data_IF_775459904374
#
_entry.id   IF_775459904374
#
_cell.length_a   1.000
_cell.length_b   1.000
_cell.length_c   1.000
_cell.angle_alpha   90.00
_cell.angle_beta   90.00
_cell.angle_gamma   90.00
#
_symmetry.space_group_name_H-M   'P 1'
#
loop_
_entity.id
_entity.type
_entity.pdbx_description
1 polymer ?
#
# COMPACT_ATOMS: atom_id res chain seq x y z
N UNK A 1 -11.03 44.15 14.46
CA UNK A 1 -11.80 42.94 14.26
C UNK A 1 -11.30 41.98 13.19
N UNK A 2 -10.20 42.08 11.93
CA UNK A 2 -9.57 41.57 10.31
C UNK A 2 -8.52 40.79 10.44
N UNK A 3 -8.10 40.52 11.83
CA UNK A 3 -6.69 39.95 11.88
C UNK A 3 -7.65 38.16 13.20
N UNK A 4 -8.48 38.44 13.14
CA UNK A 4 -9.28 36.91 13.73
C UNK A 4 -9.26 35.55 13.09
N UNK A 5 -9.16 36.06 11.82
CA UNK A 5 -10.12 35.14 10.67
C UNK A 5 -8.18 34.36 10.13
N UNK A 6 -7.15 35.08 9.89
CA UNK A 6 -5.89 34.15 9.94
C UNK A 6 -5.17 32.87 10.38
N UNK A 7 -6.20 32.80 11.75
CA UNK A 7 -5.90 31.88 12.83
C UNK A 7 -6.17 30.54 12.57
N UNK A 8 -7.37 30.75 12.37
CA UNK A 8 -8.40 29.17 11.93
C UNK A 8 -8.01 28.38 11.01
N UNK A 9 -7.16 28.81 9.89
CA UNK A 9 -6.62 28.09 9.08
C UNK A 9 -5.51 27.44 9.20
N UNK A 10 -4.65 27.59 10.38
CA UNK A 10 -3.81 26.77 10.49
C UNK A 10 -4.03 25.45 11.44
N UNK A 11 -5.62 25.82 11.79
CA UNK A 11 -5.86 24.51 12.62
C UNK A 11 -6.59 23.23 11.97
N UNK A 12 -6.48 23.37 10.55
CA UNK A 12 -7.27 22.41 9.76
C UNK A 12 -6.21 21.49 9.12
N UNK A 13 -4.83 22.05 9.22
CA UNK A 13 -3.57 21.37 8.03
C UNK A 13 -3.32 20.15 9.27
N UNK A 14 -3.83 20.03 10.40
CA UNK A 14 -3.95 18.28 11.43
C UNK A 14 -4.38 17.15 10.94
N UNK A 15 -5.01 17.13 9.75
CA UNK A 15 -5.51 16.35 8.88
C UNK A 15 -3.91 15.44 8.29
N UNK A 16 -3.26 15.98 8.12
CA UNK A 16 -1.70 15.86 7.32
C UNK A 16 -0.85 15.32 8.70
N UNK A 17 -0.87 14.76 9.71
CA UNK A 17 0.09 13.98 10.66
C UNK A 17 0.84 15.01 10.92
N UNK A 18 1.13 15.10 12.79
CA UNK A 18 2.31 16.02 13.28
C UNK A 18 3.67 16.00 12.93
N UNK A 19 4.66 16.67 13.08
CA UNK A 19 5.99 16.62 12.89
C UNK A 19 6.46 15.27 13.69
N UNK A 20 5.68 15.24 14.72
CA UNK A 20 6.24 13.51 15.91
C UNK A 20 6.07 12.43 15.05
N UNK A 21 4.57 12.72 14.57
CA UNK A 21 4.11 10.92 13.88
C UNK A 21 4.87 11.09 12.51
N UNK A 22 5.35 12.08 11.75
CA UNK A 22 5.87 11.77 10.89
C UNK A 22 7.18 11.38 11.24
N UNK A 23 8.36 11.79 12.38
CA UNK A 23 9.49 11.40 12.64
C UNK A 23 9.16 9.67 12.97
N UNK A 24 8.56 9.31 13.92
CA UNK A 24 8.35 8.28 14.32
C UNK A 24 7.54 7.01 13.23
N UNK A 25 6.89 7.33 11.95
CA UNK A 25 6.33 6.51 11.07
C UNK A 25 7.82 6.42 9.99
N UNK A 26 8.49 7.62 9.87
CA UNK A 26 9.88 6.79 9.34
C UNK A 26 10.70 6.04 10.02
N UNK A 27 10.90 6.46 11.49
CA UNK A 27 11.56 5.23 11.96
C UNK A 27 11.18 3.85 12.37
N UNK A 28 9.78 3.71 12.36
CA UNK A 28 8.43 2.37 12.30
C UNK A 28 8.80 1.62 11.21
N UNK A 29 9.09 2.39 10.02
CA UNK A 29 8.81 2.00 8.64
C UNK A 29 8.89 0.28 8.82
N UNK A 30 10.06 -0.17 9.15
CA UNK A 30 10.39 -1.46 8.98
C UNK A 30 9.71 -2.38 9.64
N UNK A 31 9.10 -1.55 10.94
CA UNK A 31 7.90 -2.61 12.13
C UNK A 31 6.90 -2.83 11.08
N UNK A 32 6.70 -1.81 10.26
CA UNK A 32 5.53 -1.81 9.41
C UNK A 32 5.42 -3.21 8.78
N UNK A 33 6.75 -2.93 7.75
CA UNK A 33 6.74 -4.03 6.82
C UNK A 33 6.44 -5.23 7.22
N UNK A 34 7.51 -5.63 8.30
CA UNK A 34 7.32 -6.79 9.09
C UNK A 34 5.75 -7.40 10.16
N UNK A 35 4.99 -6.20 10.08
CA UNK A 35 3.84 -6.44 10.79
C UNK A 35 2.56 -6.84 9.43
N UNK A 36 3.12 -6.69 8.18
CA UNK A 36 2.41 -6.77 6.78
C UNK A 36 3.05 -8.34 6.63
N UNK A 37 3.95 -8.28 6.83
CA UNK A 37 4.58 -9.46 6.70
C UNK A 37 3.92 -11.40 7.29
N UNK A 38 3.74 -10.85 8.40
CA UNK A 38 3.52 -11.80 9.92
C UNK A 38 2.16 -11.68 9.44
N UNK A 39 1.40 -10.64 9.28
CA UNK A 39 -0.01 -11.46 8.88
C UNK A 39 -0.44 -11.76 7.62
N UNK A 40 0.13 -11.71 6.78
CA UNK A 40 0.29 -12.04 5.44
C UNK A 40 0.85 -13.56 5.49
N UNK A 41 1.59 -14.30 6.12
CA UNK A 41 2.11 -15.32 6.34
C UNK A 41 0.89 -16.05 6.84
N UNK A 42 0.75 -15.24 8.77
CA UNK A 42 -0.47 -16.05 9.28
C UNK A 42 -1.75 -16.36 8.22
N UNK A 43 -2.24 -15.45 7.67
CA UNK A 43 -3.02 -15.64 6.97
C UNK A 43 -3.25 -16.49 5.62
N UNK A 44 -1.54 -17.14 5.15
CA UNK A 44 -1.64 -18.19 4.34
C UNK A 44 -1.68 -19.39 4.77
N UNK A 45 -1.10 -19.82 6.39
CA UNK A 45 -1.33 -20.37 7.12
C UNK A 45 -2.65 -21.21 7.65
N UNK A 46 -3.49 -19.79 7.49
CA UNK A 46 -4.73 -20.18 8.21
C UNK A 46 -5.76 -20.79 7.17
N UNK A 47 -5.43 -19.99 5.79
CA UNK A 47 -5.89 -20.63 4.56
C UNK A 47 -5.54 -21.99 4.39
N UNK A 48 -4.05 -22.36 4.79
CA UNK A 48 -3.99 -23.78 3.75
C UNK A 48 -3.04 -23.41 2.50
N UNK A 49 -3.10 -22.00 1.80
CA UNK A 49 -2.27 -21.57 0.28
C UNK A 49 -2.09 -20.06 0.85
N UNK A 50 -1.52 -19.54 -0.23
CA UNK A 50 -1.22 -17.99 -0.60
C UNK A 50 -1.87 -17.87 -1.58
N UNK A 51 -1.66 -16.59 -1.60
CA UNK A 51 -2.78 -15.99 -3.08
C UNK A 51 -1.77 -14.92 -3.92
N UNK A 52 -1.68 -15.37 -4.66
CA UNK A 52 -0.82 -14.82 -5.44
C UNK A 52 -1.22 -13.91 -6.92
N UNK A 53 -0.48 -13.18 -7.53
CA UNK A 53 -1.54 -12.43 -8.70
C UNK A 53 -1.11 -13.73 -10.09
N UNK A 54 -2.21 -13.67 -10.91
CA UNK A 54 -1.88 -14.27 -12.55
C UNK A 54 -2.45 -13.41 -13.14
N UNK A 55 -1.53 -13.60 -14.17
CA UNK A 55 -2.27 -13.20 -15.62
C UNK A 55 -3.02 -14.09 -16.61
N UNK A 56 -4.60 -14.03 -16.77
CA UNK A 56 -5.58 -14.02 -17.80
C UNK A 56 -5.34 -13.14 -19.26
N UNK A 57 -5.36 -13.88 -20.14
CA UNK A 57 -5.63 -13.32 -21.76
C UNK A 57 -7.26 -13.09 -21.85
N UNK A 58 -7.70 -12.51 -21.76
CA UNK A 58 -9.35 -12.13 -21.97
C UNK A 58 -9.51 -11.57 -23.42
N UNK A 59 -11.03 -12.02 -24.04
CA UNK A 59 -10.98 -10.86 -24.94
C UNK A 59 -11.93 -9.71 -24.47
N UNK A 60 -11.63 -8.61 -24.98
CA UNK A 60 -12.46 -7.52 -24.88
C UNK A 60 -12.56 -6.61 -26.33
N UNK A 61 -13.67 -6.20 -26.41
CA UNK A 61 -14.23 -5.11 -27.29
C UNK A 61 -13.93 -3.48 -26.98
N UNK A 62 -12.91 -2.89 -27.51
CA UNK A 62 -12.67 -1.78 -28.08
C UNK A 62 -12.56 -1.14 -29.03
N UNK A 63 -12.79 0.46 -29.01
CA UNK A 63 -13.14 1.59 -29.81
C UNK A 63 -11.69 1.68 -30.67
N UNK A 64 -12.21 1.15 -31.97
CA UNK A 64 -10.89 0.85 -32.56
C UNK A 64 -10.94 1.84 -33.95
N UNK A 65 -12.36 3.09 -33.88
CA UNK A 65 -12.19 3.67 -35.06
C UNK A 65 -11.38 4.54 -35.17
N UNK A 66 -10.72 4.11 -36.73
CA UNK A 66 -9.81 4.88 -37.52
C UNK A 66 -9.82 6.47 -37.09
N UNK A 67 -8.75 7.46 -36.63
CA UNK A 67 -8.49 8.75 -36.70
C UNK A 67 -9.19 9.53 -38.12
N UNK A 68 -10.20 10.65 -38.15
CA UNK A 68 -10.66 11.47 -38.65
C UNK A 68 -9.33 11.89 -40.03
N UNK A 69 -9.37 11.95 -41.47
CA UNK A 69 -8.39 12.66 -41.40
C UNK A 69 -9.07 13.39 -43.15
N UNK A 70 -8.29 13.98 -43.70
CA UNK A 70 -8.69 15.06 -44.32
C UNK A 70 -9.10 14.38 -45.91
N UNK A 71 -9.48 13.35 -46.32
CA UNK A 71 -9.47 12.30 -47.14
C UNK A 71 -11.03 11.59 -46.62
N UNK A 72 -10.82 11.08 -45.50
CA UNK A 72 -12.14 10.48 -44.12
C UNK A 72 -12.37 11.11 -43.21
N UNK A 73 -13.27 12.77 -42.82
CA UNK A 73 -13.29 13.57 -42.38
C UNK A 73 -14.20 12.79 -41.15
N UNK A 74 -15.47 11.39 -41.27
CA UNK A 74 -16.56 11.09 -40.68
C UNK A 74 -15.93 9.23 -40.90
N UNK A 75 -15.26 9.18 -39.75
CA UNK A 75 -14.81 7.51 -40.03
C UNK A 75 -15.59 7.12 -39.77
N UNK A 76 -16.41 5.36 -40.15
CA UNK A 76 -17.03 4.74 -39.70
C UNK A 76 -16.68 4.06 -38.32
N UNK A 77 -17.72 4.44 -37.43
CA UNK A 77 -17.41 3.65 -36.31
C UNK A 77 -17.13 2.45 -35.94
N UNK A 78 -16.51 1.55 -35.34
CA UNK A 78 -15.70 0.51 -35.16
C UNK A 78 -15.39 0.08 -33.70
N UNK A 79 -15.43 -1.38 -33.76
CA UNK A 79 -15.73 -1.91 -32.58
C UNK A 79 -14.60 -3.21 -32.79
N UNK A 80 -13.37 -3.45 -32.17
CA UNK A 80 -12.45 -4.38 -32.10
C UNK A 80 -12.35 -5.36 -30.97
N UNK A 81 -12.19 -6.41 -31.94
CA UNK A 81 -11.81 -7.94 -30.46
C UNK A 81 -10.73 -8.05 -30.37
N UNK A 82 -10.45 -7.69 -29.44
CA UNK A 82 -8.60 -7.55 -28.67
C UNK A 82 -8.18 -8.33 -27.22
N UNK A 83 -6.72 -8.68 -27.70
CA UNK A 83 -6.98 -9.76 -26.40
C UNK A 83 -5.88 -8.85 -25.23
N UNK A 84 -6.69 -8.89 -23.72
CA UNK A 84 -6.16 -7.66 -22.90
C UNK A 84 -5.55 -8.72 -21.96
N UNK A 85 -4.22 -8.42 -21.05
CA UNK A 85 -4.15 -9.28 -20.22
C UNK A 85 -4.33 -8.67 -18.49
N UNK A 86 -5.29 -9.31 -18.00
CA UNK A 86 -6.09 -9.04 -16.86
C UNK A 86 -5.20 -9.65 -15.58
N UNK A 87 -5.16 -9.22 -14.39
CA UNK A 87 -4.62 -9.60 -13.65
C UNK A 87 -5.50 -9.91 -12.13
N UNK A 88 -5.46 -11.13 -12.08
CA UNK A 88 -6.47 -11.89 -11.03
C UNK A 88 -5.72 -12.47 -9.83
N UNK A 89 -6.54 -12.42 -8.51
CA UNK A 89 -5.86 -13.47 -7.58
C UNK A 89 -6.31 -14.79 -7.79
N UNK A 90 -5.36 -15.94 -7.42
CA UNK A 90 -5.19 -17.33 -7.82
C UNK A 90 -4.70 -18.13 -6.13
N UNK A 91 -5.30 -19.23 -6.23
CA UNK A 91 -4.51 -20.03 -5.11
C UNK A 91 -3.43 -20.47 -5.61
N UNK A 92 -2.06 -20.58 -4.57
CA UNK A 92 -0.98 -21.05 -5.09
C UNK A 92 -0.82 -22.44 -3.94
N UNK A 93 -0.57 -23.34 -4.23
CA UNK A 93 0.41 -24.30 -3.11
C UNK A 93 1.74 -23.69 -2.44
N UNK A 94 1.66 -24.02 -1.36
CA UNK A 94 2.67 -23.89 -0.41
C UNK A 94 3.10 -25.09 0.12
N UNK A 95 4.41 -25.02 0.68
CA UNK A 95 5.19 -25.97 1.95
C UNK A 95 4.98 -25.20 2.92
N UNK A 96 3.33 -25.74 3.88
CA UNK A 96 3.05 -25.42 5.20
C UNK A 96 3.67 -25.14 6.68
N UNK A 97 4.91 -26.17 6.35
CA UNK A 97 6.27 -26.44 7.37
C UNK A 97 6.91 -25.09 7.04
N UNK A 98 7.56 -25.16 5.70
CA UNK A 98 8.45 -23.83 5.57
C UNK A 98 7.69 -22.50 5.82
N UNK A 99 6.54 -22.03 5.26
CA UNK A 99 5.27 -21.38 6.23
C UNK A 99 5.10 -21.37 7.58
N UNK A 100 5.38 -21.79 8.40
CA UNK A 100 5.59 -21.78 9.64
C UNK A 100 6.78 -21.44 10.26
N UNK A 101 7.97 -22.18 10.13
CA UNK A 101 9.03 -21.53 10.03
C UNK A 101 9.85 -20.31 9.55
N UNK A 102 8.93 -19.40 8.46
CA UNK A 102 9.08 -18.33 8.16
C UNK A 102 8.10 -17.17 8.92
N UNK A 103 6.79 -18.02 9.33
CA UNK A 103 6.57 -16.83 10.35
C UNK A 103 7.14 -16.97 11.83
N UNK A 104 8.17 -18.08 12.45
CA UNK A 104 8.54 -17.46 13.27
C UNK A 104 10.01 -16.75 13.47
N UNK A 105 10.62 -17.18 11.99
CA UNK A 105 11.91 -15.93 12.03
C UNK A 105 10.81 -14.31 11.93
N UNK A 106 9.96 -14.22 11.06
CA UNK A 106 9.75 -13.16 10.91
C UNK A 106 9.26 -12.34 12.39
N UNK A 107 8.76 -13.40 13.19
CA UNK A 107 8.08 -12.94 14.58
C UNK A 107 9.16 -12.32 15.39
N UNK A 108 10.68 -13.25 15.44
CA UNK A 108 11.82 -13.24 16.06
C UNK A 108 12.50 -11.83 15.51
N UNK A 109 12.70 -11.36 13.90
CA UNK A 109 13.06 -10.58 14.19
C UNK A 109 12.35 -9.16 13.98
N UNK A 110 10.82 -9.15 14.25
CA UNK A 110 10.07 -7.91 14.32
C UNK A 110 10.72 -7.79 16.14
N UNK A 111 10.45 -8.80 17.21
CA UNK A 111 11.50 -8.37 18.45
C UNK A 111 12.40 -7.70 18.72
N UNK A 112 13.45 -8.23 17.71
CA UNK A 112 14.75 -7.38 17.50
C UNK A 112 14.52 -6.08 17.05
N UNK A 113 13.53 -5.86 15.81
CA UNK A 113 13.70 -4.77 15.48
C UNK A 113 12.88 -3.86 16.55
N UNK A 114 12.17 -3.81 17.30
CA UNK A 114 10.91 -3.35 18.23
C UNK A 114 12.27 -2.63 19.13
N UNK A 115 12.64 -3.73 20.14
CA UNK A 115 14.15 -3.80 20.86
C UNK A 115 14.82 -2.25 20.40
N UNK A 116 15.29 -2.17 19.07
CA UNK A 116 16.17 -1.53 18.20
C UNK A 116 15.77 -0.18 18.00
N UNK A 117 14.49 -0.13 17.42
CA UNK A 117 13.53 1.11 17.16
C UNK A 117 13.14 2.04 18.56
N UNK A 118 13.10 1.45 19.74
CA UNK A 118 12.32 1.74 20.76
C UNK A 118 13.25 3.41 21.31
N UNK A 119 14.88 3.43 21.23
CA UNK A 119 15.04 4.63 21.29
C UNK A 119 15.03 5.71 20.57
N UNK A 120 14.82 4.96 19.23
CA UNK A 120 14.56 6.02 18.11
C UNK A 120 13.42 6.86 17.86
N UNK A 121 12.01 6.29 18.80
CA UNK A 121 11.00 6.71 19.20
C UNK A 121 10.93 7.51 20.12
N UNK A 122 11.52 7.60 21.17
CA UNK A 122 11.84 8.60 22.49
C UNK A 122 12.59 9.97 21.87
N UNK A 123 13.42 9.81 21.02
CA UNK A 123 14.47 10.76 20.29
C UNK A 123 13.11 11.71 19.76
N UNK A 124 12.48 10.86 18.72
CA UNK A 124 11.31 11.27 17.80
C UNK A 124 9.86 12.48 18.65
N UNK A 125 10.28 11.68 19.88
CA UNK A 125 8.91 12.32 20.90
C UNK A 125 9.66 13.65 21.96
N UNK A 126 10.83 14.03 22.12
CA UNK A 126 11.21 14.73 22.43
C UNK A 126 11.81 15.83 21.55
N UNK A 127 12.10 15.28 20.04
CA UNK A 127 12.44 16.76 19.21
C UNK A 127 11.17 17.10 18.61
N UNK A 128 10.01 16.29 18.78
CA UNK A 128 8.96 16.83 18.44
C UNK A 128 7.82 16.73 19.67
N UNK A 129 7.71 17.46 20.63
CA UNK A 129 6.62 17.58 21.28
C UNK A 129 5.37 18.09 20.77
N UNK A 130 4.55 16.90 20.72
CA UNK A 130 2.77 17.36 21.01
C UNK A 130 2.27 17.96 21.77
N UNK A 131 1.12 19.67 21.25
CA UNK A 131 0.81 20.63 22.29
C UNK A 131 0.26 19.66 23.66
N UNK A 132 0.03 19.95 24.61
CA UNK A 132 -0.65 19.71 25.48
C UNK A 132 -2.11 20.14 25.58
N UNK A 133 -3.03 19.66 25.00
CA UNK A 133 -4.39 19.99 24.77
C UNK A 133 -5.26 20.39 25.94
#
# INVERSE_FOLDING_TARGET
MRNLMLSVVLLGLAACGTPQQQCIGQVTQNLRVLDNLIAETQANLTRGYAVVPAVRSVPEFVNCTPRATEADPDPRRQSCLVRTAQTYSRPAAIDLDAEAAKLASLQAKRQQIVLATSPAILTCQQQYPEPVR
#
